data_IF_642631607335
#
_entry.id   IF_642631607335
#
_cell.length_a   1.000
_cell.length_b   1.000
_cell.length_c   1.000
_cell.angle_alpha   90.00
_cell.angle_beta   90.00
_cell.angle_gamma   90.00
#
_symmetry.space_group_name_H-M   'P 1'
#
loop_
_entity.id
_entity.type
_entity.pdbx_description
1 polymer ?
#
# COMPACT_ATOMS: atom_id res chain seq x y z
N UNK A 1 19.80 -9.96 -2.85
CA UNK A 1 18.63 -8.81 -1.82
C UNK A 1 18.28 -9.14 -0.67
N UNK A 2 18.35 -10.54 -0.26
CA UNK A 2 18.61 -11.39 1.20
C UNK A 2 19.98 -10.92 1.58
N UNK A 3 21.17 -11.07 1.14
CA UNK A 3 22.08 -10.77 1.81
C UNK A 3 22.26 -9.01 2.41
N UNK A 4 21.25 -8.11 1.60
CA UNK A 4 21.30 -6.39 2.47
C UNK A 4 20.04 -6.46 3.28
N UNK A 5 19.09 -7.70 3.30
CA UNK A 5 18.12 -7.46 4.55
C UNK A 5 18.49 -8.12 5.40
N UNK A 6 19.43 -9.13 5.60
CA UNK A 6 20.32 -9.46 7.09
C UNK A 6 21.05 -8.20 7.58
N UNK A 7 22.13 -7.93 6.21
CA UNK A 7 22.59 -6.48 6.63
C UNK A 7 22.26 -5.67 7.55
N UNK A 8 21.09 -4.80 6.94
CA UNK A 8 19.97 -3.68 7.32
C UNK A 8 19.43 -4.67 8.78
N UNK A 9 19.06 -5.68 8.85
CA UNK A 9 18.45 -6.42 10.04
C UNK A 9 19.84 -6.16 10.92
N UNK A 10 20.40 -6.10 10.80
CA UNK A 10 21.68 -6.53 12.10
C UNK A 10 22.15 -4.97 11.71
N UNK A 11 21.94 -4.23 11.34
CA UNK A 11 22.36 -2.86 11.58
C UNK A 11 21.82 -2.16 12.44
N UNK A 12 20.43 -2.49 12.70
CA UNK A 12 19.33 -2.20 13.91
C UNK A 12 19.40 -3.64 14.84
N UNK A 13 20.31 -3.82 16.07
CA UNK A 13 20.61 -4.56 16.83
C UNK A 13 19.71 -4.67 17.84
N UNK A 14 18.82 -3.57 17.63
CA UNK A 14 18.14 -2.87 18.87
C UNK A 14 16.69 -2.64 17.69
N UNK A 15 15.53 -3.31 17.51
CA UNK A 15 14.66 -3.10 16.93
C UNK A 15 14.12 -1.92 17.30
N UNK A 16 14.06 -0.92 18.43
CA UNK A 16 13.41 -0.08 18.80
C UNK A 16 14.56 1.50 17.85
N UNK A 17 15.72 1.18 17.89
CA UNK A 17 16.24 2.18 16.63
C UNK A 17 16.01 2.12 15.64
N UNK A 18 15.57 1.21 15.04
CA UNK A 18 14.86 0.66 13.69
C UNK A 18 13.13 1.54 13.63
N UNK A 19 12.51 1.46 14.69
CA UNK A 19 11.24 1.97 14.85
C UNK A 19 11.75 3.73 15.48
N UNK A 20 12.78 4.42 16.01
CA UNK A 20 13.06 5.57 15.99
C UNK A 20 13.29 6.38 14.73
N UNK A 21 14.09 5.48 13.80
CA UNK A 21 14.38 5.77 12.76
C UNK A 21 13.23 6.15 11.67
N UNK A 22 12.31 5.50 12.12
CA UNK A 22 11.37 4.78 10.95
C UNK A 22 10.26 6.13 11.37
N UNK A 23 9.95 6.35 12.34
CA UNK A 23 9.65 7.57 13.06
C UNK A 23 9.86 8.73 12.65
N UNK A 24 11.24 9.21 12.92
CA UNK A 24 12.18 10.14 12.65
C UNK A 24 11.60 10.95 10.99
N UNK A 25 12.15 9.56 9.98
CA UNK A 25 12.59 10.02 8.59
C UNK A 25 10.65 10.55 8.25
N UNK A 26 9.66 9.23 8.68
CA UNK A 26 8.18 9.53 8.63
C UNK A 26 7.91 10.60 8.75
N UNK A 27 8.15 11.29 10.25
CA UNK A 27 7.68 12.72 10.24
C UNK A 27 8.06 13.79 9.79
N UNK A 28 9.56 13.39 9.21
CA UNK A 28 10.30 14.46 8.61
C UNK A 28 9.22 14.42 7.17
N UNK A 29 9.09 13.20 6.33
CA UNK A 29 8.53 13.34 4.98
C UNK A 29 6.77 14.08 5.34
N UNK A 30 6.65 13.17 6.22
CA UNK A 30 4.96 14.35 6.40
C UNK A 30 4.70 15.88 6.48
N UNK A 31 6.18 16.36 7.18
CA UNK A 31 6.53 17.90 7.31
C UNK A 31 6.49 18.38 5.75
N UNK A 32 7.36 17.73 4.69
CA UNK A 32 8.11 17.40 3.32
C UNK A 32 6.45 18.09 2.43
N UNK A 33 5.75 16.83 2.91
CA UNK A 33 4.41 16.55 2.12
C UNK A 33 3.85 17.43 2.22
N UNK A 34 3.48 18.32 3.99
CA UNK A 34 2.76 19.72 3.43
C UNK A 34 3.26 20.93 2.97
N UNK A 35 4.30 20.62 2.89
CA UNK A 35 5.26 21.93 2.41
C UNK A 35 5.40 21.86 0.78
N UNK A 36 5.12 20.73 0.47
CA UNK A 36 5.09 20.53 -1.07
C UNK A 36 4.03 21.56 -1.83
N UNK A 37 4.70 21.93 -3.37
CA UNK A 37 3.53 22.22 -4.14
C UNK A 37 3.15 20.80 -4.64
N UNK A 38 1.96 20.10 -4.76
CA UNK A 38 1.34 19.52 -5.42
C UNK A 38 2.04 19.13 -6.83
N UNK A 39 1.66 20.27 -7.38
CA UNK A 39 1.89 20.32 -8.99
C UNK A 39 3.09 20.30 -9.29
N UNK A 40 4.38 20.48 -8.45
CA UNK A 40 5.58 20.33 -8.59
C UNK A 40 6.11 18.89 -9.34
N UNK A 41 6.92 18.95 -10.63
CA UNK A 41 7.61 17.85 -10.92
C UNK A 41 8.59 17.01 -10.66
N UNK A 42 8.60 16.20 -10.59
CA UNK A 42 9.33 15.21 -9.50
C UNK A 42 9.77 13.94 -10.48
N UNK A 43 11.17 13.50 -10.62
CA UNK A 43 11.34 12.90 -11.48
C UNK A 43 11.87 11.09 -10.32
N UNK A 44 11.40 10.03 -10.71
CA UNK A 44 11.81 8.60 -9.56
C UNK A 44 11.44 7.49 -11.01
N UNK A 45 12.35 6.59 -10.64
CA UNK A 45 12.29 5.14 -11.79
C UNK A 45 12.21 5.35 -12.95
N UNK A 46 12.73 6.59 -14.01
CA UNK A 46 12.65 7.14 -14.97
C UNK A 46 11.53 7.62 -15.70
N UNK A 47 10.30 7.61 -14.41
CA UNK A 47 9.49 8.26 -14.54
C UNK A 47 9.23 10.33 -14.03
N UNK A 48 8.68 10.69 -14.86
CA UNK A 48 8.17 12.01 -14.06
C UNK A 48 6.93 12.41 -13.68
N UNK A 49 6.88 12.45 -12.74
CA UNK A 49 5.12 12.68 -11.72
C UNK A 49 4.71 14.05 -11.00
N UNK A 50 3.69 14.24 -11.16
CA UNK A 50 3.29 15.25 -9.94
C UNK A 50 3.99 15.35 -8.77
N UNK A 51 4.31 15.63 -7.48
CA UNK A 51 4.30 15.50 -6.44
C UNK A 51 3.55 14.95 -5.62
N UNK A 52 2.17 15.60 -5.99
CA UNK A 52 1.25 14.27 -5.08
C UNK A 52 0.65 13.16 -5.71
N UNK A 53 0.99 13.09 -7.20
CA UNK A 53 0.61 11.80 -7.89
C UNK A 53 1.82 10.81 -7.10
N UNK A 54 3.50 11.30 -6.52
CA UNK A 54 4.12 10.77 -6.36
C UNK A 54 4.07 10.10 -4.59
N UNK A 55 3.44 11.02 -4.18
CA UNK A 55 3.10 11.06 -2.43
C UNK A 55 1.60 9.91 -2.85
N UNK A 56 0.64 10.40 -3.42
CA UNK A 56 -0.16 8.82 -3.83
C UNK A 56 0.15 7.55 -3.98
N UNK A 57 1.07 7.63 -4.60
CA UNK A 57 1.65 6.21 -4.80
C UNK A 57 2.20 5.52 -3.70
N UNK A 58 3.22 6.13 -3.05
CA UNK A 58 3.46 6.61 -1.35
C UNK A 58 2.28 5.75 -0.52
N UNK A 59 1.15 6.36 -0.72
CA UNK A 59 0.07 6.26 -0.02
C UNK A 59 -0.60 4.34 0.06
N UNK A 60 -0.53 4.25 -1.59
CA UNK A 60 -1.14 3.00 -1.72
C UNK A 60 0.13 1.71 -1.11
N UNK A 61 1.67 2.33 -1.54
CA UNK A 61 2.10 1.52 -1.14
C UNK A 61 2.63 0.64 0.42
N UNK A 62 2.87 2.09 1.13
CA UNK A 62 2.61 1.79 2.38
C UNK A 62 1.83 1.07 3.25
N UNK A 63 0.19 1.60 2.35
CA UNK A 63 -0.79 0.63 2.86
C UNK A 63 -1.03 -0.78 2.68
N UNK A 64 -0.64 -0.93 1.19
CA UNK A 64 -0.38 -2.38 0.92
C UNK A 64 0.74 -3.31 1.84
N UNK A 65 1.94 -2.39 1.99
CA UNK A 65 2.63 -2.82 2.95
C UNK A 65 2.77 -3.00 4.69
N UNK A 66 1.74 -2.50 5.25
CA UNK A 66 1.08 -2.37 6.47
C UNK A 66 0.19 -3.82 6.67
N UNK A 67 -0.64 -4.16 5.24
CA UNK A 67 -1.45 -5.26 5.28
C UNK A 67 -0.56 -6.34 5.06
N UNK A 68 0.23 -6.30 4.33
CA UNK A 68 1.55 -7.80 4.16
C UNK A 68 1.81 -7.45 5.76
N UNK A 69 2.49 -6.76 6.47
CA UNK A 69 2.91 -6.33 7.82
C UNK A 69 1.91 -7.10 9.13
N UNK A 70 0.95 -6.75 8.85
CA UNK A 70 0.05 -7.54 10.09
C UNK A 70 -0.69 -8.98 9.39
N UNK A 71 -0.43 -9.32 8.38
CA UNK A 71 -1.27 -10.22 7.80
C UNK A 71 -1.06 -11.98 8.88
N UNK A 72 0.17 -12.23 9.55
CA UNK A 72 -0.15 -12.79 10.65
C UNK A 72 -0.04 -12.58 11.63
N UNK A 73 -0.64 -11.04 12.22
CA UNK A 73 -0.19 -10.57 13.35
C UNK A 73 -1.44 -10.28 13.88
N UNK A 74 -2.97 -11.13 14.21
CA UNK A 74 -4.29 -10.41 14.38
C UNK A 74 -4.49 -9.41 15.53
N UNK A 75 -3.69 -9.06 16.09
CA UNK A 75 -3.89 -8.63 17.54
C UNK A 75 -3.11 -6.83 16.75
N UNK A 76 -2.51 -7.56 15.89
CA UNK A 76 -1.95 -5.61 15.53
C UNK A 76 -3.33 -4.71 14.47
N UNK A 77 -2.90 -3.24 14.86
CA UNK A 77 -3.58 -2.47 14.37
C UNK A 77 -3.24 -2.11 12.86
N UNK A 78 -4.29 -2.56 12.12
CA UNK A 78 -4.29 -2.48 10.63
C UNK A 78 -3.44 -1.25 10.04
N UNK A 79 -3.86 -0.83 8.65
CA UNK A 79 -3.55 0.69 8.58
C UNK A 79 -4.73 1.30 8.11
N UNK A 80 -4.59 2.73 8.48
CA UNK A 80 -5.52 3.76 8.45
C UNK A 80 -6.45 3.37 8.26
N UNK A 81 -7.87 3.98 7.94
CA UNK A 81 -8.96 4.19 7.09
C UNK A 81 -9.21 4.42 6.14
N UNK A 82 -8.31 6.13 6.39
CA UNK A 82 -8.23 6.69 5.32
C UNK A 82 -7.26 6.75 4.06
N UNK A 83 -6.07 5.78 4.55
CA UNK A 83 -5.30 4.61 3.21
C UNK A 83 -5.75 3.90 2.86
N UNK A 84 -6.69 3.10 3.53
CA UNK A 84 -7.30 2.02 2.39
C UNK A 84 -8.42 2.33 2.08
N UNK A 85 -8.99 3.36 2.11
CA UNK A 85 -10.27 4.12 1.24
C UNK A 85 -9.54 4.63 -0.02
N UNK A 86 -8.08 6.00 -0.25
CA UNK A 86 -7.40 6.03 -0.86
C UNK A 86 -6.50 5.25 -1.70
N UNK A 87 -6.28 3.96 -1.18
CA UNK A 87 -6.07 3.32 -2.02
C UNK A 87 -6.65 2.41 -2.73
N UNK A 88 -8.10 2.07 -2.25
CA UNK A 88 -9.55 1.33 -3.09
C UNK A 88 -9.59 2.29 -4.26
N UNK A 89 -10.00 3.14 -4.14
CA UNK A 89 -9.82 4.51 -5.34
C UNK A 89 -8.71 4.30 -6.21
N UNK A 90 -7.41 4.60 -5.77
CA UNK A 90 -6.22 4.54 -7.05
C UNK A 90 -6.69 3.08 -7.45
N UNK A 91 -6.58 1.95 -7.07
CA UNK A 91 -6.77 0.63 -7.53
C UNK A 91 -7.81 0.38 -8.72
N UNK A 92 -8.83 0.99 -8.44
CA UNK A 92 -10.27 1.30 -9.19
C UNK A 92 -9.56 1.87 -10.47
N UNK A 93 -8.97 3.42 -10.05
CA UNK A 93 -8.81 3.81 -11.23
C UNK A 93 -7.52 3.75 -11.87
N UNK A 94 -6.90 2.91 -11.17
CA UNK A 94 -5.71 2.39 -12.37
C UNK A 94 -6.39 1.35 -12.90
N UNK A 95 -6.90 0.45 -12.65
CA UNK A 95 -7.40 -1.33 -13.10
C UNK A 95 -8.70 -0.68 -14.05
N UNK A 96 -9.15 0.13 -13.89
CA UNK A 96 -10.83 0.79 -14.27
C UNK A 96 -11.71 -0.66 -13.96
N UNK A 97 -11.53 -1.06 -12.65
CA UNK A 97 -12.08 -2.24 -12.12
C UNK A 97 -13.11 -1.44 -11.07
N UNK A 98 -13.89 -1.75 -10.58
CA UNK A 98 -15.46 -1.80 -9.56
C UNK A 98 -15.62 -3.02 -8.82
N UNK A 99 -14.90 -2.94 -7.99
CA UNK A 99 -15.42 -4.43 -7.01
C UNK A 99 -16.73 -4.43 -6.40
N UNK A 100 -17.65 -5.25 -6.43
CA UNK A 100 -19.14 -4.97 -5.16
C UNK A 100 -18.66 -4.21 -4.05
N UNK A 101 -19.64 -3.61 -3.77
CA UNK A 101 -20.20 -2.95 -2.77
C UNK A 101 -19.94 -3.26 -1.39
N UNK A 102 -20.18 -4.68 -1.31
CA UNK A 102 -20.14 -5.42 0.14
C UNK A 102 -18.95 -6.03 0.12
N UNK A 103 -17.85 -5.61 -0.83
CA UNK A 103 -16.26 -5.21 -0.31
C UNK A 103 -15.93 -4.56 0.00
N UNK A 104 -15.20 -4.98 1.68
CA UNK A 104 -14.50 -4.03 2.79
C UNK A 104 -13.21 -3.26 1.63
N UNK A 105 -12.84 -1.55 2.14
CA UNK A 105 -11.46 -1.61 1.39
C UNK A 105 -10.52 -2.98 1.59
N UNK A 106 -10.27 -3.14 2.68
CA UNK A 106 -9.17 -3.91 2.75
C UNK A 106 -9.72 -5.49 2.13
N UNK A 107 -10.59 -5.46 1.41
CA UNK A 107 -10.92 -6.61 1.29
C UNK A 107 -10.36 -6.33 -0.67
N UNK A 108 -10.92 -5.23 -0.92
CA UNK A 108 -10.23 -5.08 -2.28
C UNK A 108 -8.86 -4.98 -2.66
N UNK A 109 -8.33 -4.13 -1.90
CA UNK A 109 -7.35 -4.42 -1.62
C UNK A 109 -6.22 -5.64 -1.78
N UNK A 110 -6.60 -6.99 -0.60
CA UNK A 110 -6.04 -7.88 -0.55
C UNK A 110 -6.34 -8.97 -1.63
N UNK A 111 -7.93 -8.92 -2.09
CA UNK A 111 -8.20 -9.36 -3.11
C UNK A 111 -7.34 -9.29 -4.52
N UNK A 112 -7.77 -7.81 -4.65
CA UNK A 112 -7.40 -7.53 -6.09
C UNK A 112 -6.37 -7.20 -6.36
N UNK A 113 -4.95 -7.44 -5.36
CA UNK A 113 -3.41 -7.03 -5.49
C UNK A 113 -3.16 -8.89 -4.96
N UNK A 114 -4.16 -10.18 -5.10
CA UNK A 114 -3.58 -11.18 -4.78
C UNK A 114 -3.13 -11.76 -3.59
N UNK A 115 -2.93 -10.59 -2.42
CA UNK A 115 -2.61 -11.07 -1.44
C UNK A 115 -2.87 -12.03 -0.40
N UNK A 116 -4.65 -12.38 -0.77
CA UNK A 116 -5.29 -13.12 -0.03
C UNK A 116 -6.23 -13.63 -1.34
N UNK A 117 -6.90 -14.97 -1.40
CA UNK A 117 -6.77 -15.71 -1.95
C UNK A 117 -9.16 -14.91 -1.57
N UNK A 118 -10.01 -15.19 -2.80
CA UNK A 118 -11.58 -14.89 -2.46
C UNK A 118 -12.21 -16.02 -1.94
N UNK A 119 -12.82 -15.67 -0.65
CA UNK A 119 -13.83 -16.44 -0.51
C UNK A 119 -14.32 -17.08 -1.60
N UNK A 120 -15.80 -18.06 -1.30
CA UNK A 120 -16.42 -18.56 -2.15
C UNK A 120 -17.41 -17.91 -2.44
N UNK A 121 -17.75 -16.77 -1.32
CA UNK A 121 -18.88 -16.11 -1.31
C UNK A 121 -18.57 -14.63 -2.37
N UNK A 122 -17.09 -14.37 -2.29
CA UNK A 122 -16.56 -13.21 -2.41
C UNK A 122 -16.67 -14.14 -4.72
N UNK A 123 -15.91 -14.74 -4.03
CA UNK A 123 -15.56 -15.41 -6.01
C UNK A 123 -17.35 -15.56 -6.34
N UNK A 124 -18.39 -15.86 -5.77
CA UNK A 124 -19.85 -15.84 -6.43
C UNK A 124 -20.25 -14.36 -6.71
N UNK A 125 -20.25 -13.36 -5.57
CA UNK A 125 -20.09 -11.63 -6.05
C UNK A 125 -19.00 -11.10 -7.31
N UNK A 126 -18.03 -11.86 -7.40
CA UNK A 126 -17.15 -11.39 -8.32
C UNK A 126 -17.59 -11.92 -9.76
N UNK A 127 -18.40 -12.68 -9.84
CA UNK A 127 -18.30 -13.89 -11.08
C UNK A 127 -17.45 -13.90 -11.98
N UNK A 128 -17.68 -13.68 -13.49
CA UNK A 128 -16.91 -13.49 -15.13
C UNK A 128 -15.78 -12.75 -14.12
N UNK A 129 -16.14 -11.64 -13.98
CA UNK A 129 -14.67 -10.68 -13.98
C UNK A 129 -13.69 -10.89 -12.78
N UNK A 130 -14.11 -11.74 -11.70
CA UNK A 130 -12.71 -12.74 -10.89
C UNK A 130 -11.68 -12.87 -11.91
N UNK A 131 -11.85 -13.28 -13.10
CA UNK A 131 -10.43 -13.64 -14.09
C UNK A 131 -10.01 -12.97 -14.45
N UNK A 132 -10.12 -11.64 -13.89
CA UNK A 132 -9.19 -9.90 -13.64
C UNK A 132 -8.24 -10.19 -13.22
N UNK A 133 -8.84 -10.90 -11.99
CA UNK A 133 -7.26 -10.43 -10.39
C UNK A 133 -6.50 -11.86 -11.07
N UNK A 134 -5.32 -11.78 -9.94
CA UNK A 134 -5.12 -10.40 -9.20
C UNK A 134 -4.62 -9.31 -10.43
N UNK A 135 -4.24 -8.22 -9.86
CA UNK A 135 -3.89 -6.94 -10.69
C UNK A 135 -2.55 -6.67 -9.73
N UNK A 136 -1.55 -6.93 -10.72
CA UNK A 136 -0.21 -6.51 -10.49
C UNK A 136 0.23 -4.89 -11.15
N UNK A 137 0.46 -4.34 -9.32
CA UNK A 137 0.72 -2.82 -9.68
C UNK A 137 2.59 -2.95 -9.37
N UNK A 138 3.16 -1.98 -11.19
CA UNK A 138 4.55 -1.79 -11.20
C UNK A 138 4.80 -1.05 -11.20
#
# INVERSE_FOLDING_TARGET
MAALTVRLAAAYEDPDLLKFHLDDVGSAAGRAADLADPELRVATKGQVLTAGNYLDAYVLEWTLHHLDLVAHLPAAPGPPAAGLARSRAMLADITAFRFPAEFSDSDVLLVGTGRRAPTESEWAALGPTAARLPFVLS
#
